data_IF_705642258186
#
_entry.id   IF_705642258186
#
_cell.length_a   1.000
_cell.length_b   1.000
_cell.length_c   1.000
_cell.angle_alpha   90.00
_cell.angle_beta   90.00
_cell.angle_gamma   90.00
#
_symmetry.space_group_name_H-M   'P 1'
#
loop_
_entity.id
_entity.type
_entity.pdbx_description
1 polymer ?
#
# COMPACT_ATOMS: atom_id res chain seq x y z
N UNK A 1 -27.65 -2.91 0.81
CA UNK A 1 -27.10 -3.86 -0.21
C UNK A 1 -28.04 -5.01 0.65
N UNK A 2 -28.91 -5.57 -0.86
CA UNK A 2 -29.72 -6.51 -0.39
C UNK A 2 -28.67 -8.14 0.24
N UNK A 3 -28.71 -8.52 1.07
CA UNK A 3 -27.35 -9.24 1.20
C UNK A 3 -27.27 -10.83 0.43
N UNK A 4 -28.93 -11.09 0.39
CA UNK A 4 -29.30 -12.59 0.39
C UNK A 4 -29.39 -12.69 -1.49
N UNK A 5 -30.04 -11.57 -2.24
CA UNK A 5 -29.34 -12.06 -3.52
C UNK A 5 -28.24 -11.61 -4.80
N UNK A 6 -27.08 -10.78 -3.75
CA UNK A 6 -26.06 -10.59 -4.48
C UNK A 6 -24.95 -11.36 -4.43
N UNK A 7 -24.90 -12.63 -5.43
CA UNK A 7 -23.33 -13.13 -5.48
C UNK A 7 -22.23 -12.65 -5.36
N UNK A 8 -21.25 -12.72 -4.20
CA UNK A 8 -20.18 -12.09 -3.95
C UNK A 8 -19.05 -12.75 -4.65
N UNK A 9 -17.88 -12.94 -5.13
CA UNK A 9 -16.87 -13.14 -5.93
C UNK A 9 -15.55 -12.76 -5.15
N UNK A 10 -14.69 -13.75 -4.00
CA UNK A 10 -13.70 -12.99 -3.50
C UNK A 10 -12.63 -13.84 -4.69
N UNK A 11 -12.02 -12.81 -5.31
CA UNK A 11 -10.81 -13.55 -6.06
C UNK A 11 -9.63 -13.04 -5.54
N UNK A 12 -8.61 -13.71 -5.71
CA UNK A 12 -7.48 -13.80 -5.38
C UNK A 12 -6.26 -14.09 -6.45
N UNK A 13 -4.82 -14.08 -6.21
CA UNK A 13 -3.74 -14.46 -7.33
C UNK A 13 -3.88 -15.99 -6.72
N UNK A 14 -3.67 -17.55 -7.24
CA UNK A 14 -3.31 -18.57 -6.69
C UNK A 14 -2.21 -18.42 -6.68
N UNK A 15 -1.49 -18.91 -5.93
CA UNK A 15 -0.01 -19.20 -5.92
C UNK A 15 0.47 -20.90 -6.92
N UNK A 16 0.75 -20.45 -7.71
CA UNK A 16 1.51 -21.42 -8.70
C UNK A 16 3.00 -21.96 -8.73
N UNK A 17 3.73 -22.70 -8.18
CA UNK A 17 5.26 -23.38 -7.65
C UNK A 17 6.03 -23.31 -9.28
N UNK A 18 5.52 -23.60 -10.09
CA UNK A 18 5.63 -23.76 -11.46
C UNK A 18 6.30 -22.10 -11.82
N UNK A 19 5.65 -21.49 -11.59
CA UNK A 19 5.47 -20.53 -12.30
C UNK A 19 6.09 -19.26 -11.05
N UNK A 20 5.95 -19.27 -9.62
CA UNK A 20 6.44 -18.11 -8.38
C UNK A 20 8.07 -18.98 -8.62
N UNK A 21 8.93 -17.93 -9.12
CA UNK A 21 10.33 -18.82 -8.36
C UNK A 21 11.13 -18.34 -7.83
N UNK A 22 10.52 -17.86 -6.81
CA UNK A 22 11.34 -16.57 -6.00
C UNK A 22 11.49 -17.85 -4.36
N UNK A 23 12.53 -16.71 -3.81
CA UNK A 23 12.09 -17.72 -2.63
C UNK A 23 11.44 -16.71 -1.42
N UNK A 24 10.40 -16.20 -2.21
CA UNK A 24 9.73 -15.06 -1.15
C UNK A 24 8.20 -15.53 -1.81
N UNK A 25 8.11 -16.96 -1.90
CA UNK A 25 6.93 -17.66 -1.85
C UNK A 25 5.70 -17.87 -0.89
N UNK A 26 6.04 -17.31 0.81
CA UNK A 26 5.12 -17.06 1.70
C UNK A 26 4.69 -15.84 1.45
N UNK A 27 4.67 -14.87 0.98
CA UNK A 27 3.82 -13.69 0.64
C UNK A 27 2.94 -14.04 -0.04
N UNK A 28 2.86 -14.72 -0.80
CA UNK A 28 2.14 -15.24 -2.03
C UNK A 28 1.06 -16.36 -1.72
N UNK A 29 1.57 -17.29 -0.58
CA UNK A 29 0.54 -18.56 -0.44
C UNK A 29 -0.38 -17.33 0.46
N UNK A 30 0.08 -16.54 1.30
CA UNK A 30 -0.98 -16.03 2.65
C UNK A 30 -2.22 -15.64 2.08
N UNK A 31 -2.18 -14.75 0.95
CA UNK A 31 -3.05 -14.53 0.45
C UNK A 31 -4.47 -15.25 0.22
N UNK A 32 -4.36 -16.50 -0.12
CA UNK A 32 -5.15 -17.54 -0.06
C UNK A 32 -6.08 -17.94 1.11
N UNK A 33 -5.21 -17.78 2.23
CA UNK A 33 -5.57 -17.90 4.04
C UNK A 33 -6.75 -15.99 3.98
N UNK A 34 -6.09 -15.45 3.73
CA UNK A 34 -6.58 -13.72 3.75
C UNK A 34 -8.56 -13.99 2.85
N UNK A 35 -8.39 -14.75 1.74
CA UNK A 35 -9.45 -14.93 0.60
C UNK A 35 -10.62 -15.74 1.36
N UNK A 36 -10.68 -17.24 2.03
CA UNK A 36 -10.66 -17.71 3.16
C UNK A 36 -11.66 -17.12 4.13
N UNK A 37 -10.73 -15.91 4.69
CA UNK A 37 -11.13 -15.49 6.31
C UNK A 37 -11.93 -14.79 5.86
N UNK A 38 -11.85 -13.87 4.38
CA UNK A 38 -12.87 -13.03 4.06
C UNK A 38 -14.65 -13.73 3.69
N UNK A 39 -14.44 -14.66 2.82
CA UNK A 39 -15.20 -15.87 2.71
C UNK A 39 -16.27 -15.93 3.94
N UNK A 40 -15.36 -16.33 5.23
CA UNK A 40 -16.23 -16.93 6.30
C UNK A 40 -16.94 -15.78 6.95
N UNK A 41 -16.01 -13.80 6.81
CA UNK A 41 -16.56 -13.16 7.60
C UNK A 41 -17.94 -12.80 6.54
N UNK A 42 -17.65 -13.28 5.51
CA UNK A 42 -19.07 -12.75 4.98
C UNK A 42 -20.50 -13.42 4.74
N UNK A 43 -19.90 -14.43 5.13
CA UNK A 43 -20.85 -15.79 5.11
C UNK A 43 -21.72 -15.63 6.70
N UNK A 44 -20.44 -15.63 7.73
CA UNK A 44 -21.20 -15.47 8.91
C UNK A 44 -22.26 -14.21 8.75
N UNK A 45 -21.78 -13.03 8.60
CA UNK A 45 -22.76 -11.86 8.14
C UNK A 45 -24.03 -11.73 7.31
N UNK A 46 -24.07 -13.12 6.70
CA UNK A 46 -25.48 -13.53 5.71
C UNK A 46 -25.17 -13.34 4.41
N UNK A 47 -24.18 -13.00 4.11
CA UNK A 47 -23.61 -12.72 2.44
C UNK A 47 -23.66 -14.33 2.20
N UNK A 48 -24.11 -14.20 0.62
CA UNK A 48 -23.47 -15.24 -0.48
C UNK A 48 -22.36 -14.76 -1.10
N UNK A 49 -21.51 -15.62 -0.94
CA UNK A 49 -20.39 -15.59 -1.51
C UNK A 49 -19.22 -16.78 -1.87
N UNK A 50 -18.21 -16.45 -2.83
CA UNK A 50 -17.88 -17.53 -3.43
C UNK A 50 -16.26 -17.54 -3.47
N UNK A 51 -15.41 -18.41 -2.83
CA UNK A 51 -13.68 -17.79 -3.96
C UNK A 51 -13.47 -18.31 -5.05
N UNK A 52 -13.06 -17.46 -5.57
CA UNK A 52 -12.41 -17.05 -7.08
C UNK A 52 -10.91 -16.76 -7.52
N UNK A 53 -10.43 -18.34 -7.03
CA UNK A 53 -8.38 -18.07 -7.38
C UNK A 53 -8.56 -17.79 -8.82
N UNK A 54 -7.66 -16.96 -9.25
CA UNK A 54 -6.87 -16.32 -10.24
C UNK A 54 -5.70 -17.11 -10.53
N UNK A 55 -6.10 -17.81 -11.51
CA UNK A 55 -4.74 -19.17 -12.15
C UNK A 55 -4.48 -18.40 -13.20
N UNK A 56 -3.44 -19.15 -14.25
CA UNK A 56 -2.67 -18.58 -15.49
C UNK A 56 -3.72 -18.28 -16.23
N UNK A 57 -5.33 -17.85 -16.16
CA UNK A 57 -5.75 -17.78 -17.34
C UNK A 57 -6.60 -16.38 -17.05
N UNK A 58 -6.79 -15.14 -17.35
CA UNK A 58 -7.73 -14.22 -17.22
C UNK A 58 -8.85 -14.64 -17.65
N UNK A 59 -8.82 -15.38 -19.29
CA UNK A 59 -10.13 -15.74 -20.04
C UNK A 59 -10.88 -16.70 -19.27
N UNK A 60 -10.30 -17.80 -18.73
CA UNK A 60 -10.51 -18.90 -17.82
C UNK A 60 -11.50 -18.00 -16.81
N UNK A 61 -10.91 -17.19 -15.98
CA UNK A 61 -11.03 -16.57 -14.86
C UNK A 61 -12.67 -15.74 -15.46
N UNK A 62 -12.69 -14.90 -16.28
CA UNK A 62 -13.59 -13.93 -16.66
C UNK A 62 -14.97 -14.99 -17.20
N UNK A 63 -14.89 -15.87 -17.40
CA UNK A 63 -16.16 -17.04 -18.43
C UNK A 63 -16.56 -17.96 -16.84
N UNK A 64 -15.57 -18.00 -15.92
CA UNK A 64 -15.99 -18.20 -14.78
C UNK A 64 -16.90 -17.58 -14.13
N UNK A 65 -16.52 -16.19 -13.86
CA UNK A 65 -17.21 -14.97 -12.98
C UNK A 65 -18.51 -15.25 -14.11
N UNK A 66 -18.82 -14.86 -14.92
CA UNK A 66 -20.36 -15.04 -16.08
C UNK A 66 -21.45 -16.22 -15.78
N UNK A 67 -20.42 -17.77 -15.85
CA UNK A 67 -21.39 -19.06 -15.01
C UNK A 67 -21.90 -18.70 -14.57
N UNK A 68 -21.03 -18.55 -12.98
CA UNK A 68 -21.55 -17.80 -11.26
C UNK A 68 -22.40 -16.82 -11.61
N UNK A 69 -22.36 -15.71 -12.15
CA UNK A 69 -22.97 -14.74 -12.09
C UNK A 69 -22.97 -13.90 -11.59
N UNK A 70 -21.78 -13.91 -10.73
CA UNK A 70 -20.76 -13.10 -9.22
C UNK A 70 -21.00 -11.55 -10.30
N UNK A 71 -21.50 -10.68 -9.09
CA UNK A 71 -22.29 -9.45 -9.51
C UNK A 71 -21.32 -8.51 -8.99
N UNK A 72 -20.76 -8.51 -8.39
CA UNK A 72 -19.72 -7.85 -6.97
C UNK A 72 -18.22 -8.53 -6.71
N UNK A 73 -16.87 -7.81 -7.28
CA UNK A 73 -15.93 -8.65 -6.22
C UNK A 73 -14.84 -8.23 -5.78
N UNK A 74 -14.81 -8.69 -4.49
CA UNK A 74 -13.71 -8.42 -3.58
C UNK A 74 -12.13 -8.77 -4.20
N UNK A 75 -11.70 -7.67 -4.15
CA UNK A 75 -10.27 -7.91 -4.86
C UNK A 75 -9.08 -7.85 -3.88
N UNK A 76 -8.75 -9.38 -4.04
CA UNK A 76 -7.07 -9.77 -3.30
C UNK A 76 -6.09 -10.07 -4.06
N UNK A 77 -6.47 -9.57 -5.46
CA UNK A 77 -5.11 -10.08 -6.39
C UNK A 77 -3.91 -9.11 -6.05
N UNK A 78 -3.12 -9.50 -5.65
CA UNK A 78 -1.63 -9.00 -5.55
C UNK A 78 -0.82 -9.01 -6.33
N UNK A 79 -1.16 -9.50 -7.66
CA UNK A 79 -0.24 -10.17 -8.94
C UNK A 79 -0.71 -10.83 -9.72
N UNK A 80 -0.30 -11.20 -11.10
CA UNK A 80 -0.55 -11.98 -11.61
C UNK A 80 0.94 -13.15 -11.93
N UNK A 81 0.71 -14.11 -12.45
CA UNK A 81 1.94 -14.81 -13.07
C UNK A 81 3.14 -14.96 -12.13
N UNK A 82 2.87 -14.43 -10.78
CA UNK A 82 3.79 -15.02 -9.65
C UNK A 82 4.80 -13.24 -10.41
N UNK A 83 3.96 -12.37 -10.93
CA UNK A 83 4.67 -10.69 -11.10
C UNK A 83 3.48 -9.84 -10.34
N UNK A 84 3.92 -9.04 -9.04
CA UNK A 84 3.37 -8.22 -8.67
C UNK A 84 3.05 -6.91 -9.17
N UNK A 85 3.88 -6.45 -10.59
CA UNK A 85 3.87 -5.12 -11.41
C UNK A 85 2.52 -5.69 -12.37
N UNK A 86 1.72 -7.05 -12.00
CA UNK A 86 0.72 -7.32 -13.27
C UNK A 86 -0.41 -6.87 -12.23
N UNK A 87 -0.56 -6.97 -11.02
CA UNK A 87 -1.58 -6.44 -10.08
C UNK A 87 -2.32 -5.20 -10.78
N UNK A 88 -2.07 -4.15 -11.00
CA UNK A 88 -2.85 -3.37 -11.73
C UNK A 88 -3.42 -4.02 -13.20
N UNK A 89 -2.88 -4.67 -13.88
CA UNK A 89 -4.21 -5.31 -14.98
C UNK A 89 -4.70 -6.41 -14.94
N UNK A 90 -4.97 -7.17 -13.16
CA UNK A 90 -5.88 -8.05 -13.29
C UNK A 90 -7.37 -6.99 -13.20
N UNK A 91 -6.78 -5.44 -12.22
CA UNK A 91 -7.86 -4.50 -12.34
C UNK A 91 -8.47 -3.83 -13.35
N UNK A 92 -7.65 -3.37 -14.50
CA UNK A 92 -8.00 -3.82 -15.71
C UNK A 92 -8.91 -4.52 -16.25
N UNK A 93 -8.87 -5.48 -16.16
CA UNK A 93 -9.52 -6.50 -16.45
C UNK A 93 -10.87 -6.55 -15.85
N UNK A 94 -11.12 -5.93 -14.86
CA UNK A 94 -12.25 -6.08 -14.10
C UNK A 94 -13.26 -4.62 -14.52
N UNK A 95 -12.52 -3.57 -14.57
CA UNK A 95 -12.99 -2.24 -15.27
C UNK A 95 -13.37 -2.69 -16.56
N UNK A 96 -12.61 -3.02 -17.37
CA UNK A 96 -13.02 -3.56 -18.84
C UNK A 96 -13.98 -4.55 -18.83
N UNK A 97 -14.17 -4.96 -18.08
CA UNK A 97 -15.88 -6.11 -18.39
C UNK A 97 -17.04 -5.76 -17.36
N UNK A 98 -16.92 -4.47 -16.58
CA UNK A 98 -17.61 -3.83 -15.81
C UNK A 98 -18.37 -4.63 -14.71
N UNK A 99 -16.97 -5.09 -13.97
CA UNK A 99 -17.52 -5.55 -12.59
C UNK A 99 -17.22 -4.84 -11.36
N UNK A 100 -18.03 -4.45 -10.96
CA UNK A 100 -17.78 -3.85 -9.93
C UNK A 100 -16.82 -4.39 -8.99
N UNK A 101 -15.87 -4.16 -7.90
CA UNK A 101 -14.49 -4.12 -7.30
C UNK A 101 -14.37 -3.47 -6.45
N UNK A 102 -13.93 -4.37 -4.82
CA UNK A 102 -13.52 -3.36 -3.70
C UNK A 102 -11.97 -3.22 -4.04
N UNK A 103 -11.80 -1.82 -3.59
CA UNK A 103 -10.49 -1.71 -3.51
C UNK A 103 -10.06 -0.83 -4.19
N UNK A 104 -8.98 -0.42 -5.04
CA UNK A 104 -8.16 0.63 -5.82
C UNK A 104 -8.84 0.44 -7.09
N UNK A 105 -8.46 1.89 -7.77
CA UNK A 105 -8.32 0.91 -9.77
C UNK A 105 -7.23 0.79 -9.85
N UNK A 106 -7.17 0.66 -11.37
CA UNK A 106 -5.87 0.02 -12.00
C UNK A 106 -4.89 1.31 -12.20
N UNK A 107 -5.39 2.29 -12.46
CA UNK A 107 -4.52 3.43 -12.34
C UNK A 107 -4.26 3.89 -10.86
N UNK A 108 -4.66 3.81 -9.64
CA UNK A 108 -3.98 3.88 -8.56
C UNK A 108 -2.97 2.99 -8.38
N UNK A 109 -3.28 1.90 -8.61
CA UNK A 109 -2.43 0.08 -8.49
C UNK A 109 -1.20 0.66 -8.60
N UNK A 110 -1.52 1.30 -10.15
CA UNK A 110 0.26 1.13 -10.98
C UNK A 110 0.83 2.16 -10.94
N UNK A 111 0.14 3.45 -10.30
CA UNK A 111 0.98 4.68 -9.61
C UNK A 111 2.01 4.34 -8.62
N UNK A 112 1.00 4.21 -7.42
CA UNK A 112 1.61 3.40 -6.29
C UNK A 112 2.74 2.07 -6.12
N UNK A 113 2.75 1.55 -6.70
CA UNK A 113 3.77 0.14 -7.39
C UNK A 113 4.68 0.77 -7.82
N UNK A 114 4.86 2.00 -8.41
CA UNK A 114 6.11 2.61 -8.88
C UNK A 114 6.53 3.57 -7.82
N UNK A 115 7.12 3.14 -6.92
CA UNK A 115 7.53 3.97 -5.87
C UNK A 115 8.31 5.08 -5.69
N UNK A 116 8.95 5.20 -7.45
CA UNK A 116 9.93 6.62 -7.44
C UNK A 116 9.07 7.50 -7.96
N UNK A 117 7.63 6.89 -8.91
CA UNK A 117 6.69 7.72 -9.51
C UNK A 117 5.85 8.35 -8.70
N UNK A 118 5.96 7.33 -7.34
CA UNK A 118 4.66 7.88 -6.22
C UNK A 118 5.55 9.05 -5.55
N UNK A 119 6.72 8.79 -4.97
CA UNK A 119 7.29 10.00 -4.61
C UNK A 119 7.46 11.26 -5.24
N UNK A 120 8.12 11.44 -6.36
CA UNK A 120 7.38 12.05 -7.61
C UNK A 120 6.11 13.16 -7.28
N UNK A 121 4.82 12.17 -7.06
CA UNK A 121 3.66 13.02 -7.13
C UNK A 121 3.77 13.08 -5.78
N UNK A 122 4.21 12.57 -4.45
CA UNK A 122 3.58 13.10 -3.25
C UNK A 122 4.41 14.70 -3.04
N UNK A 123 5.39 14.30 -3.53
CA UNK A 123 6.25 15.71 -3.57
C UNK A 123 5.86 16.72 -4.34
N UNK A 124 5.01 16.70 -5.38
CA UNK A 124 4.58 17.88 -5.99
C UNK A 124 3.26 18.24 -5.52
N UNK A 125 2.63 17.89 -4.36
CA UNK A 125 1.67 17.59 -3.49
C UNK A 125 2.39 18.12 -2.19
N UNK A 126 3.42 18.75 -2.36
CA UNK A 126 4.46 19.25 -1.02
C UNK A 126 4.30 18.11 0.12
N UNK A 127 3.91 16.97 0.58
CA UNK A 127 4.20 15.89 0.99
C UNK A 127 5.62 15.19 1.11
N UNK A 128 6.11 15.39 2.29
CA UNK A 128 7.28 14.30 2.50
C UNK A 128 7.78 13.16 2.34
N UNK A 129 8.91 13.02 1.20
CA UNK A 129 9.66 12.09 1.26
C UNK A 129 11.25 12.26 1.75
N UNK A 130 11.23 10.42 1.84
CA UNK A 130 12.93 10.71 1.45
C UNK A 130 13.86 10.98 0.55
N UNK A 131 14.55 11.70 0.52
CA UNK A 131 15.19 11.76 -1.06
C UNK A 131 15.97 10.90 -1.59
N UNK A 132 15.75 10.51 -3.00
CA UNK A 132 16.23 9.23 -3.74
C UNK A 132 16.18 9.48 -5.10
N UNK A 133 16.50 8.06 -5.82
CA UNK A 133 16.80 7.99 -7.25
C UNK A 133 17.19 6.82 -7.61
N UNK A 134 16.39 6.70 -8.62
CA UNK A 134 16.19 5.72 -9.66
C UNK A 134 17.53 5.04 -10.32
N UNK A 135 18.01 3.75 -9.73
CA UNK A 135 19.17 3.23 -10.69
C UNK A 135 19.12 2.47 -11.66
N UNK A 136 19.43 2.39 -12.52
CA UNK A 136 19.43 2.10 -14.10
C UNK A 136 20.46 0.81 -14.33
N UNK A 137 21.75 1.31 -13.76
CA UNK A 137 22.60 0.86 -14.08
C UNK A 137 23.54 0.76 -13.01
N UNK A 138 24.79 0.26 -12.35
CA UNK A 138 25.67 -0.15 -10.97
C UNK A 138 26.89 1.33 -12.09
N UNK A 139 27.00 2.02 -12.72
CA UNK A 139 28.30 2.85 -13.18
C UNK A 139 27.59 3.75 -12.88
N UNK A 140 26.06 4.14 -12.47
CA UNK A 140 25.48 5.32 -12.44
C UNK A 140 25.59 6.14 -11.47
N UNK A 141 26.02 7.43 -11.19
CA UNK A 141 26.09 8.20 -10.25
C UNK A 141 24.84 8.51 -9.15
N UNK A 142 25.29 8.09 -8.13
CA UNK A 142 24.13 8.65 -7.30
C UNK A 142 24.34 9.30 -5.64
N UNK A 143 23.69 10.46 -5.90
CA UNK A 143 23.76 11.29 -4.80
C UNK A 143 22.91 11.40 -4.23
N UNK A 144 23.16 10.63 -2.49
CA UNK A 144 22.60 10.62 -1.90
C UNK A 144 22.84 10.01 -0.65
N UNK A 145 22.77 10.91 0.48
CA UNK A 145 23.68 10.54 1.62
C UNK A 145 23.74 9.38 2.04
N UNK A 146 24.67 8.90 2.48
CA UNK A 146 24.33 7.74 3.63
C UNK A 146 24.26 8.11 5.30
N UNK A 147 23.39 7.03 6.14
CA UNK A 147 23.38 6.13 5.71
C UNK A 147 22.06 6.16 4.45
N UNK A 148 22.24 4.70 3.19
CA UNK A 148 20.94 4.87 2.31
C UNK A 148 20.10 3.73 2.51
N UNK A 149 19.30 3.39 2.24
CA UNK A 149 18.16 2.34 1.81
C UNK A 149 18.24 1.87 0.61
N UNK A 150 18.55 0.88 -0.18
CA UNK A 150 18.46 0.08 -1.47
C UNK A 150 17.40 -0.56 -1.62
N UNK A 151 16.08 -0.87 -2.62
CA UNK A 151 15.27 -1.42 -2.29
C UNK A 151 14.96 -1.93 -3.76
N UNK A 152 14.06 -2.62 -4.18
CA UNK A 152 12.93 -2.80 -5.65
C UNK A 152 12.29 -1.77 -6.13
N UNK A 153 12.09 -1.25 -7.49
CA UNK A 153 11.08 -0.07 -7.39
C UNK A 153 9.69 -0.42 -7.77
N UNK A 154 9.46 -1.65 -8.00
CA UNK A 154 8.49 -2.54 -7.82
C UNK A 154 8.20 -3.36 -7.10
N UNK A 155 8.46 -3.61 -6.01
CA UNK A 155 8.05 -5.11 -5.43
C UNK A 155 7.24 -4.21 -3.77
N UNK A 156 6.74 -5.37 -3.57
CA UNK A 156 5.85 -4.76 -2.09
C UNK A 156 5.90 -5.87 -1.18
N UNK A 157 5.43 -6.35 -0.08
CA UNK A 157 6.10 -7.08 0.92
C UNK A 157 6.94 -7.10 1.19
N UNK A 158 7.66 -6.02 1.32
CA UNK A 158 9.50 -6.19 1.77
C UNK A 158 9.90 -7.06 0.70
N UNK A 159 10.05 -7.44 -0.08
CA UNK A 159 10.27 -8.33 -1.23
C UNK A 159 11.85 -7.60 -1.44
N UNK A 160 13.09 -8.22 -1.39
CA UNK A 160 14.41 -7.58 -1.41
C UNK A 160 14.74 -6.48 -0.42
N UNK A 161 14.07 -6.45 0.70
CA UNK A 161 14.44 -5.59 1.45
C UNK A 161 15.00 -6.66 2.78
N UNK A 162 16.22 -7.20 2.93
CA UNK A 162 16.72 -7.89 3.47
C UNK A 162 17.85 -6.97 4.67
N UNK A 163 18.57 -7.13 5.91
CA UNK A 163 19.86 -6.77 6.63
C UNK A 163 20.80 -5.67 5.62
N UNK A 164 20.68 -6.34 4.63
CA UNK A 164 22.02 -5.39 3.67
C UNK A 164 21.44 -4.39 2.59
N UNK A 165 19.53 -4.21 3.11
CA UNK A 165 19.36 -3.40 2.33
C UNK A 165 19.49 -1.63 2.58
N UNK A 166 20.30 -1.69 4.41
CA UNK A 166 21.04 -0.16 4.28
C UNK A 166 22.26 -0.25 4.46
N UNK A 167 22.87 0.58 3.38
CA UNK A 167 24.11 0.76 2.99
C UNK A 167 24.47 1.89 3.50
N UNK A 168 26.19 1.84 4.10
CA UNK A 168 26.83 3.02 4.58
C UNK A 168 27.78 3.38 3.66
N UNK A 169 28.51 2.30 2.83
CA UNK A 169 29.38 3.38 1.56
C UNK A 169 28.77 2.82 0.50
N UNK A 170 29.88 3.17 -0.70
CA UNK A 170 29.87 3.27 -1.58
C UNK A 170 30.07 1.83 -2.18
N UNK A 171 30.84 0.96 -1.67
CA UNK A 171 30.84 -0.37 -2.23
C UNK A 171 30.02 -1.55 -1.84
N UNK A 172 28.93 -1.22 -0.68
CA UNK A 172 27.86 -2.14 -0.12
C UNK A 172 26.78 -1.38 -0.94
N UNK A 173 26.83 0.04 -1.54
CA UNK A 173 25.27 0.46 -2.36
C UNK A 173 25.57 -0.24 -3.72
N UNK A 174 27.03 -0.19 -4.28
CA UNK A 174 27.10 -0.84 -5.78
C UNK A 174 26.51 -2.43 -5.92
N UNK A 175 27.14 -3.06 -4.41
CA UNK A 175 26.82 -4.24 -4.36
C UNK A 175 25.58 -4.29 -4.32
N UNK A 176 24.81 -4.00 -3.84
CA UNK A 176 23.61 -4.06 -3.52
C UNK A 176 22.33 -3.55 -4.87
N UNK A 177 22.71 -2.47 -4.94
CA UNK A 177 22.35 -2.05 -6.53
C UNK A 177 22.38 -3.21 -7.51
N UNK A 178 23.70 -3.90 -7.69
CA UNK A 178 23.85 -4.70 -8.92
C UNK A 178 22.97 -6.27 -8.36
N UNK A 179 22.86 -6.41 -7.31
CA UNK A 179 21.71 -7.20 -6.82
C UNK A 179 20.42 -7.60 -7.05
N UNK A 180 19.93 -6.38 -6.88
CA UNK A 180 18.44 -5.64 -7.12
C UNK A 180 18.49 -5.68 -8.59
N UNK A 181 19.52 -5.21 -9.72
CA UNK A 181 18.81 -5.36 -10.95
C UNK A 181 18.95 -6.83 -11.39
N UNK A 182 20.26 -7.46 -11.00
CA UNK A 182 20.20 -8.88 -11.51
C UNK A 182 19.19 -9.84 -11.17
N UNK A 183 18.65 -9.46 -10.11
CA UNK A 183 17.60 -10.76 -9.13
C UNK A 183 16.03 -10.33 -9.56
N UNK A 184 15.81 -9.11 -9.21
CA UNK A 184 14.49 -8.84 -9.45
C UNK A 184 14.49 -7.93 -11.14
N UNK A 185 15.11 -7.47 -12.11
CA UNK A 185 15.22 -7.48 -13.40
C UNK A 185 14.36 -6.23 -13.69
N UNK A 186 14.57 -5.26 -12.49
CA UNK A 186 14.21 -4.02 -12.13
C UNK A 186 14.94 -2.66 -11.86
N UNK A 187 15.02 -1.25 -12.29
CA UNK A 187 15.84 -0.58 -11.40
C UNK A 187 15.96 -0.83 -9.96
N UNK A 188 16.45 0.29 -8.95
CA UNK A 188 17.11 0.40 -7.87
C UNK A 188 16.42 1.86 -7.61
N UNK A 189 15.59 1.66 -6.27
CA UNK A 189 15.60 2.89 -5.64
C UNK A 189 16.32 2.78 -4.27
N UNK A 190 17.35 4.02 -4.57
CA UNK A 190 18.62 4.39 -3.84
C UNK A 190 17.53 5.76 -2.88
N UNK A 191 17.82 5.60 -1.75
CA UNK A 191 16.70 6.73 -0.87
C UNK A 191 17.58 6.72 0.51
N UNK A 192 17.98 8.19 0.88
CA UNK A 192 18.26 8.51 2.06
C UNK A 192 17.28 7.40 3.12
N UNK A 193 18.34 7.01 3.96
CA UNK A 193 17.90 6.07 4.93
C UNK A 193 17.36 6.81 6.07
N UNK A 194 15.84 7.13 6.96
CA UNK A 194 15.71 8.05 8.02
C UNK A 194 15.43 6.91 8.94
N UNK A 195 16.64 7.18 9.78
CA UNK A 195 16.21 6.84 11.20
C UNK A 195 15.53 6.96 12.00
N UNK A 196 14.42 6.37 12.71
CA UNK A 196 13.66 6.65 13.48
C UNK A 196 12.58 5.70 13.75
N UNK A 197 11.48 5.90 14.09
CA UNK A 197 10.45 5.57 14.38
C UNK A 197 9.79 4.82 13.27
N UNK A 198 8.97 3.90 13.24
CA UNK A 198 8.31 3.01 11.78
C UNK A 198 6.34 3.58 12.09
N UNK A 199 6.08 3.97 11.12
CA UNK A 199 4.13 4.16 11.74
C UNK A 199 4.03 3.83 10.35
N UNK A 200 2.43 3.58 10.55
CA UNK A 200 1.93 2.77 9.88
C UNK A 200 0.10 2.94 9.92
N UNK A 201 -0.31 3.59 8.50
CA UNK A 201 -1.64 4.75 9.33
C UNK A 201 -2.59 4.26 7.80
N UNK A 202 -3.48 3.55 8.16
CA UNK A 202 -4.47 2.49 7.44
C UNK A 202 -5.45 3.83 7.17
N UNK A 203 -6.15 3.74 6.08
CA UNK A 203 -7.10 4.65 5.79
C UNK A 203 -8.42 3.96 4.72
N UNK A 204 -9.61 4.16 4.92
CA UNK A 204 -10.53 3.78 4.53
C UNK A 204 -11.65 4.98 3.91
N UNK A 205 -12.61 4.40 3.23
CA UNK A 205 -13.92 5.11 2.65
C UNK A 205 -15.12 5.00 3.15
N UNK A 206 -15.53 5.81 3.73
CA UNK A 206 -17.39 5.16 4.67
C UNK A 206 -18.15 6.31 3.85
N UNK A 207 -18.96 7.08 4.98
CA UNK A 207 -19.47 8.33 4.29
C UNK A 207 -18.56 9.57 3.98
N UNK A 208 -17.61 8.88 4.51
CA UNK A 208 -16.20 9.71 4.35
C UNK A 208 -14.79 9.18 4.30
N UNK A 209 -14.31 9.96 3.59
CA UNK A 209 -12.42 9.51 4.24
C UNK A 209 -12.26 9.43 5.30
N UNK A 210 -11.74 8.44 5.96
CA UNK A 210 -11.14 8.63 7.43
C UNK A 210 -9.61 7.91 7.60
N UNK A 211 -8.79 8.47 8.33
CA UNK A 211 -7.66 7.42 8.69
C UNK A 211 -8.05 6.88 10.12
N UNK A 212 -7.61 5.85 10.18
CA UNK A 212 -7.53 4.82 11.56
C UNK A 212 -6.97 5.23 12.41
N UNK A 213 -6.83 4.72 13.70
CA UNK A 213 -5.51 4.82 15.01
C UNK A 213 -4.02 4.38 14.05
N UNK A 214 -3.08 5.09 14.42
CA UNK A 214 -1.97 5.20 13.80
C UNK A 214 -1.28 3.93 14.37
N UNK A 215 -0.47 2.68 13.46
CA UNK A 215 0.17 1.76 14.21
C UNK A 215 1.52 2.27 14.15
N UNK A 216 2.70 1.40 15.36
CA UNK A 216 3.86 1.71 15.11
C UNK A 216 4.80 0.21 15.04
N UNK A 217 5.82 0.22 14.25
CA UNK A 217 6.46 -0.93 14.13
C UNK A 217 7.29 -0.84 15.73
N UNK A 218 7.37 -1.37 16.77
CA UNK A 218 8.37 -1.49 17.87
C UNK A 218 9.60 -2.11 17.45
N UNK A 219 10.81 -1.09 17.10
CA UNK A 219 12.05 -1.62 16.94
C UNK A 219 13.14 -1.94 18.22
N UNK A 220 12.43 -1.42 19.76
CA UNK A 220 13.29 -1.48 20.58
C UNK A 220 13.82 -2.97 20.88
N UNK A 221 13.09 -3.51 20.53
CA UNK A 221 13.75 -5.20 20.84
C UNK A 221 14.65 -5.83 20.13
N UNK A 222 15.37 -4.84 18.99
CA UNK A 222 15.87 -5.59 17.86
C UNK A 222 17.49 -5.85 17.99
N UNK A 223 18.31 -6.39 18.06
CA UNK A 223 19.85 -6.62 17.72
C UNK A 223 20.18 -5.60 17.43
N UNK A 224 21.23 -5.13 18.22
CA UNK A 224 22.01 -4.13 18.14
C UNK A 224 22.83 -3.34 16.88
N UNK A 225 23.04 -4.65 16.24
CA UNK A 225 23.94 -4.69 14.94
C UNK A 225 22.74 -4.44 13.75
N UNK A 226 21.93 -4.92 13.81
CA UNK A 226 20.17 -4.88 12.75
C UNK A 226 20.00 -3.53 12.53
N UNK A 227 19.83 -3.31 11.26
CA UNK A 227 18.88 -1.79 11.20
C UNK A 227 17.43 -1.54 10.99
N UNK A 228 17.18 -1.21 12.06
CA UNK A 228 15.78 -0.72 12.19
C UNK A 228 14.95 -0.68 11.07
N UNK A 229 14.39 -1.48 9.95
CA UNK A 229 13.49 -1.65 9.46
C UNK A 229 12.94 -3.14 9.40
N UNK A 230 11.52 -3.31 8.53
CA UNK A 230 10.60 -4.22 8.69
C UNK A 230 11.24 -5.06 7.54
N UNK A 231 12.33 -5.71 7.75
CA UNK A 231 12.85 -6.73 6.60
C UNK A 231 12.18 -7.28 5.97
N UNK A 232 12.30 -8.34 4.88
CA UNK A 232 11.24 -9.50 4.86
C UNK A 232 11.33 -10.66 5.91
N UNK A 233 12.77 -11.20 6.36
CA UNK A 233 12.46 -12.02 7.53
C UNK A 233 11.31 -11.29 8.87
N UNK A 234 11.72 -9.90 9.30
CA UNK A 234 10.75 -9.54 10.52
C UNK A 234 9.29 -9.60 9.92
N UNK A 235 8.87 -9.59 8.72
CA UNK A 235 7.83 -9.62 8.35
C UNK A 235 7.09 -11.10 8.36
N UNK A 236 7.64 -12.05 7.65
CA UNK A 236 7.62 -13.13 7.26
C UNK A 236 8.12 -14.37 7.75
N UNK A 237 9.18 -14.15 8.53
CA UNK A 237 9.14 -15.67 8.83
C UNK A 237 9.17 -15.49 11.32
N UNK A 238 8.15 -15.90 11.19
CA UNK A 238 7.72 -16.44 12.54
C UNK A 238 8.82 -16.87 13.66
N UNK A 239 9.48 -17.36 13.36
CA UNK A 239 10.57 -17.65 14.17
C UNK A 239 11.44 -16.91 13.96
N UNK A 240 11.86 -16.07 13.40
CA UNK A 240 13.38 -15.46 13.68
C UNK A 240 12.97 -14.15 14.13
N UNK A 241 14.29 -14.28 14.89
CA UNK A 241 14.74 -13.00 16.02
C UNK A 241 13.90 -12.35 15.26
N UNK A 242 14.05 -11.01 14.18
CA UNK A 242 13.90 -10.25 13.98
C UNK A 242 12.29 -9.74 13.71
N UNK A 243 11.48 -10.70 13.24
CA UNK A 243 9.71 -10.94 13.51
C UNK A 243 9.64 -10.66 14.76
N UNK A 244 10.00 -11.45 15.85
CA UNK A 244 9.84 -11.94 17.19
C UNK A 244 10.04 -10.48 18.35
N UNK A 245 10.96 -9.65 17.54
CA UNK A 245 11.40 -8.60 18.18
C UNK A 245 11.19 -6.87 17.29
N UNK A 246 10.34 -7.01 16.85
CA UNK A 246 9.57 -6.02 15.89
C UNK A 246 7.53 -6.40 16.39
N UNK A 247 7.60 -6.04 16.98
CA UNK A 247 6.17 -6.23 17.09
C UNK A 247 5.27 -4.89 17.10
N UNK A 248 4.22 -4.84 16.88
CA UNK A 248 3.52 -3.85 15.84
C UNK A 248 2.36 -3.04 17.15
N UNK A 249 2.47 -1.92 17.45
CA UNK A 249 1.39 -1.70 18.47
C UNK A 249 0.36 -0.37 17.47
N UNK A 250 -0.65 -1.08 17.90
CA UNK A 250 -1.36 0.10 17.95
C UNK A 250 -3.00 0.01 18.75
N UNK A 251 -3.26 1.57 19.39
CA UNK A 251 -2.86 2.60 18.98
C UNK A 251 -1.32 2.85 19.03
N UNK A 252 -0.59 3.69 18.55
CA UNK A 252 0.73 3.83 18.90
C UNK A 252 0.90 5.09 19.97
N UNK A 253 1.63 4.76 20.89
CA UNK A 253 2.32 5.40 21.85
C UNK A 253 3.26 7.20 21.36
N UNK A 254 2.09 7.94 21.16
CA UNK A 254 2.34 9.21 20.23
C UNK A 254 1.20 10.42 20.79
N UNK A 255 2.10 11.48 20.85
CA UNK A 255 1.56 12.88 20.98
C UNK A 255 0.40 13.07 20.17
N UNK A 256 -0.75 14.01 20.69
CA UNK A 256 -1.83 13.76 19.74
C UNK A 256 -1.52 15.11 18.70
N UNK A 257 -0.47 15.76 18.70
CA UNK A 257 0.27 16.62 17.68
C UNK A 257 0.63 15.90 16.64
N UNK A 258 1.19 14.35 17.04
CA UNK A 258 2.25 13.67 15.51
C UNK A 258 0.98 12.75 15.09
N UNK A 259 0.28 12.24 16.35
CA UNK A 259 -0.81 11.38 15.67
C UNK A 259 -2.01 12.40 14.45
N UNK A 260 -2.44 13.17 15.05
CA UNK A 260 -2.77 14.35 14.11
C UNK A 260 -1.79 14.62 12.51
N UNK A 261 -1.15 14.92 12.76
CA UNK A 261 -0.24 15.18 11.47
C UNK A 261 0.12 13.75 10.54
N UNK A 262 0.61 12.75 11.33
CA UNK A 262 0.85 11.42 10.40
C UNK A 262 -0.70 11.20 9.90
N UNK A 263 -1.81 11.34 10.32
CA UNK A 263 -3.43 10.97 9.78
C UNK A 263 -3.57 11.79 8.82
N UNK A 264 -3.48 13.70 9.49
CA UNK A 264 -3.33 14.22 7.94
C UNK A 264 -2.97 13.66 6.64
N UNK A 265 -1.49 13.51 6.85
CA UNK A 265 -0.40 12.88 5.51
C UNK A 265 -1.27 11.91 5.36
N UNK A 266 -1.25 10.66 5.76
CA UNK A 266 -2.11 9.61 5.20
C UNK A 266 -3.15 10.18 4.21
N UNK A 267 -3.90 10.67 4.96
CA UNK A 267 -5.20 11.29 3.64
C UNK A 267 -4.92 12.17 2.55
N UNK A 268 -3.82 12.70 2.94
CA UNK A 268 -3.31 13.53 1.81
C UNK A 268 -2.57 12.95 0.99
N UNK A 269 -1.63 11.81 1.10
CA UNK A 269 -1.22 10.64 0.31
C UNK A 269 -2.31 9.81 -0.50
N UNK A 270 -3.26 9.55 0.40
CA UNK A 270 -4.40 8.76 -0.26
C UNK A 270 -4.94 9.49 -1.57
N UNK A 271 -5.09 10.80 -1.31
CA UNK A 271 -6.04 11.46 -2.31
C UNK A 271 -5.05 11.91 -3.15
N UNK A 272 -3.52 12.03 -3.08
CA UNK A 272 -3.17 12.51 -4.01
C UNK A 272 -2.75 11.22 -5.19
N UNK A 273 -2.77 9.87 -4.52
CA UNK A 273 -2.38 8.82 -5.36
C UNK A 273 -3.63 8.16 -6.20
N UNK A 274 -4.77 9.11 -6.20
CA UNK A 274 -5.96 8.81 -6.57
C UNK A 274 -6.65 7.30 -5.66
N UNK A 275 -6.57 6.80 -5.16
CA UNK A 275 -7.05 5.72 -3.84
C UNK A 275 -8.59 5.97 -3.80
N UNK A 276 -9.01 4.95 -3.47
CA UNK A 276 -10.62 4.47 -3.59
C UNK A 276 -10.21 3.75 -2.02
N UNK A 277 -11.87 3.36 -1.94
CA UNK A 277 -11.85 2.13 -0.57
C UNK A 277 -11.21 2.04 0.58
N UNK A 278 -10.19 1.53 0.21
CA UNK A 278 -9.02 1.63 1.20
C UNK A 278 -7.75 1.69 1.12
N UNK A 279 -6.55 1.95 1.84
CA UNK A 279 -5.47 1.57 1.49
C UNK A 279 -4.23 1.87 2.95
N UNK A 280 -3.45 2.02 2.89
CA UNK A 280 -2.52 2.20 4.06
C UNK A 280 -1.17 2.76 3.86
N UNK A 281 -0.61 3.95 4.10
CA UNK A 281 0.25 4.96 3.92
C UNK A 281 1.62 4.36 5.08
N UNK A 282 2.66 4.39 4.75
CA UNK A 282 3.79 3.84 5.96
C UNK A 282 4.31 5.32 5.94
N UNK A 283 5.35 5.16 7.42
CA UNK A 283 6.12 6.33 7.55
C UNK A 283 7.05 5.96 8.12
N UNK A 284 8.14 7.11 8.06
CA UNK A 284 9.13 6.92 8.94
C UNK A 284 9.27 8.68 9.61
N UNK A 285 9.42 9.07 11.33
CA UNK A 285 9.50 9.98 11.84
C UNK A 285 10.95 9.81 12.46
N UNK A 286 11.81 11.19 12.32
CA UNK A 286 13.05 11.14 12.77
C UNK A 286 13.02 11.85 14.19
N UNK A 287 13.80 11.43 15.20
CA UNK A 287 14.08 12.21 16.67
C UNK A 287 13.33 13.65 17.00
N UNK A 288 13.81 14.50 15.88
CA UNK A 288 13.65 15.89 16.00
C UNK A 288 11.83 16.16 15.93
N UNK A 289 11.12 14.93 14.82
CA UNK A 289 9.93 14.76 14.71
C UNK A 289 9.20 15.05 13.02
N UNK A 290 10.40 14.96 12.36
CA UNK A 290 10.34 15.27 10.88
C UNK A 290 9.86 13.89 10.06
N UNK A 291 8.62 14.06 9.76
CA UNK A 291 7.54 12.70 9.60
C UNK A 291 7.97 12.70 7.87
N UNK A 292 8.40 11.29 7.43
CA UNK A 292 9.08 10.74 5.54
C UNK A 292 7.32 9.89 5.79
N UNK A 293 7.07 10.06 4.08
CA UNK A 293 6.23 9.38 3.75
C UNK A 293 7.52 8.09 2.95
N UNK A 294 7.15 6.65 3.78
CA UNK A 294 7.91 5.68 2.80
C UNK A 294 7.23 5.29 1.19
N UNK A 295 5.82 5.24 1.82
CA UNK A 295 4.78 4.56 0.50
C UNK A 295 3.22 4.42 0.38
N UNK A 296 2.65 4.36 -0.17
CA UNK A 296 1.45 4.59 -0.09
C UNK A 296 0.82 2.94 -0.46
N UNK A 297 0.55 2.27 -0.29
CA UNK A 297 -0.21 0.65 -0.23
C UNK A 297 -1.96 0.99 -0.56
N UNK A 298 -2.05 0.72 -1.85
CA UNK A 298 -3.51 0.84 -2.20
C UNK A 298 -4.30 -0.78 -2.24
N UNK A 299 -3.22 -1.46 -1.90
CA UNK A 299 -4.00 -3.02 -1.58
C UNK A 299 -2.85 -3.77 -0.22
N UNK A 300 -3.24 -3.28 1.08
CA UNK A 300 -2.61 -3.78 1.91
C UNK A 300 -2.98 -5.08 2.37
N UNK A 301 -1.84 -5.66 3.09
CA UNK A 301 -2.47 -7.47 3.32
C UNK A 301 -3.70 -7.05 4.85
N UNK A 302 -4.46 -7.78 4.53
CA UNK A 302 -5.52 -7.59 5.80
C UNK A 302 -6.02 -8.68 6.13
N UNK A 303 -4.75 -9.76 6.32
CA UNK A 303 -4.95 -10.92 7.10
C UNK A 303 -5.05 -10.44 9.02
N UNK A 304 -6.15 -11.25 9.30
CA UNK A 304 -6.24 -10.63 10.93
C UNK A 304 -5.54 -9.85 11.50
N UNK A 305 -4.36 -10.41 11.34
CA UNK A 305 -3.01 -10.25 11.97
C UNK A 305 -2.09 -9.15 11.81
N UNK A 306 -2.90 -8.77 10.64
CA UNK A 306 -2.16 -7.41 9.67
C UNK A 306 -2.08 -6.16 10.11
N UNK A 307 -1.32 -5.22 9.84
CA UNK A 307 -1.27 -4.06 10.14
C UNK A 307 -2.64 -3.10 10.18
N UNK A 308 -2.98 -3.58 9.10
CA UNK A 308 -4.74 -2.59 8.84
C UNK A 308 -5.70 -3.03 9.48
N UNK A 309 -5.81 -4.45 9.54
CA UNK A 309 -6.93 -5.07 10.49
C UNK A 309 -6.80 -4.89 12.12
N UNK A 310 -5.33 -4.52 12.52
CA UNK A 310 -5.21 -4.23 13.75
C UNK A 310 -6.01 -2.81 14.04
N UNK A 311 -5.82 -1.77 13.10
CA UNK A 311 -6.20 -0.61 12.74
C UNK A 311 -7.57 -0.62 12.82
N UNK A 312 -8.38 -1.44 12.28
CA UNK A 312 -9.56 -1.40 12.20
C UNK A 312 -10.18 -1.97 13.56
N UNK A 313 -9.37 -2.69 14.22
CA UNK A 313 -10.25 -3.44 15.30
C UNK A 313 -9.93 -2.05 16.68
N UNK A 314 -8.79 -1.42 16.77
CA UNK A 314 -8.51 -0.09 17.56
C UNK A 314 -9.33 0.86 17.68
N UNK A 315 -10.13 0.88 15.97
CA UNK A 315 -11.21 1.70 15.84
C UNK A 315 -12.73 1.57 16.48
N UNK A 316 -12.41 0.26 16.54
CA UNK A 316 -13.89 -0.51 16.79
C UNK A 316 -14.74 -1.02 16.03
N UNK A 317 -14.07 -1.46 14.57
CA UNK A 317 -14.68 -2.00 13.09
C UNK A 317 -14.38 -3.32 13.52
N UNK A 318 -15.71 -4.39 12.85
CA UNK A 318 -15.83 -5.69 12.90
C UNK A 318 -15.11 -5.86 11.26
N UNK A 319 -14.31 -6.70 11.38
CA UNK A 319 -13.71 -7.42 9.96
C UNK A 319 -14.97 -7.38 8.76
N UNK A 320 -15.86 -7.76 9.05
CA UNK A 320 -16.89 -8.38 8.13
C UNK A 320 -18.05 -7.02 7.91
N UNK A 321 -18.08 -6.43 8.72
CA UNK A 321 -18.78 -4.79 8.40
C UNK A 321 -17.54 -4.18 7.96
N UNK A 322 -16.06 -3.97 7.69
CA UNK A 322 -14.96 -3.50 7.17
C UNK A 322 -15.60 -4.37 4.85
N UNK A 323 -15.48 -5.71 5.43
CA UNK A 323 -15.69 -5.63 3.69
C UNK A 323 -17.17 -5.65 3.18
N UNK A 324 -18.30 -5.95 4.31
CA UNK A 324 -19.80 -5.17 3.90
C UNK A 324 -19.57 -3.99 3.57
N UNK A 325 -18.91 -2.82 3.71
CA UNK A 325 -19.00 -1.33 3.86
C UNK A 325 -17.88 -1.52 2.13
N UNK A 326 -17.02 -2.08 1.99
CA UNK A 326 -16.35 -2.03 0.37
C UNK A 326 -16.92 -2.15 -0.17
N UNK A 327 -17.97 -3.37 -0.39
CA UNK A 327 -18.80 -3.83 -1.25
C UNK A 327 -19.83 -3.32 -1.81
N UNK A 328 -20.17 -2.19 -0.38
CA UNK A 328 -21.34 -0.87 -0.55
C UNK A 328 -20.98 -0.23 -1.62
N UNK A 329 -19.55 0.20 -1.41
CA UNK A 329 -18.92 1.16 -2.31
C UNK A 329 -18.37 0.76 -3.79
N UNK A 330 -18.53 -0.50 -3.99
CA UNK A 330 -18.37 -1.05 -5.15
C UNK A 330 -19.45 -1.03 -5.79
N UNK A 331 -20.57 -1.63 -5.39
CA UNK A 331 -21.89 -1.73 -5.83
C UNK A 331 -22.09 0.12 -6.31
N UNK A 332 -22.20 0.72 -5.33
CA UNK A 332 -22.61 2.19 -5.54
C UNK A 332 -22.04 2.91 -7.00
N UNK A 333 -20.62 2.62 -7.16
CA UNK A 333 -20.18 2.94 -8.44
C UNK A 333 -20.36 2.55 -9.49
N UNK A 334 -21.41 1.49 -9.49
CA UNK A 334 -21.42 0.99 -10.53
C UNK A 334 -22.71 1.37 -11.17
N UNK A 335 -23.82 2.59 -10.01
CA UNK A 335 -24.78 3.18 -10.59
C UNK A 335 -24.12 4.33 -11.41
N UNK A 336 -22.87 5.23 -10.52
CA UNK A 336 -22.68 6.15 -11.23
C UNK A 336 -22.06 6.32 -12.76
N UNK A 337 -22.46 7.33 -13.37
CA UNK A 337 -22.15 7.47 -14.80
C UNK A 337 -20.74 7.76 -15.03
N UNK A 338 -19.84 7.39 -15.81
CA UNK A 338 -18.89 7.26 -15.95
C UNK A 338 -17.90 8.89 -16.18
N UNK A 339 -18.58 9.84 -16.41
CA UNK A 339 -18.33 11.06 -16.17
C UNK A 339 -18.68 12.06 -15.57
N UNK A 340 -18.92 12.26 -14.06
CA UNK A 340 -19.21 13.40 -13.39
C UNK A 340 -18.64 14.63 -13.88
N UNK A 341 -18.95 15.61 -14.07
CA UNK A 341 -18.56 17.02 -14.49
C UNK A 341 -17.72 16.98 -12.55
N UNK A 342 -18.27 16.83 -11.60
CA UNK A 342 -18.31 16.88 -10.62
C UNK A 342 -16.87 15.95 -9.62
N UNK A 343 -16.22 14.92 -10.43
CA UNK A 343 -15.52 14.59 -10.46
C UNK A 343 -14.29 14.97 -9.76
N UNK A 344 -13.85 16.13 -10.05
CA UNK A 344 -12.67 16.89 -9.93
C UNK A 344 -12.60 18.21 -8.94
N UNK A 345 -13.91 17.79 -7.83
CA UNK A 345 -13.25 18.71 -6.74
C UNK A 345 -12.40 18.04 -6.02
N UNK A 346 -11.08 18.18 -6.20
CA UNK A 346 -9.97 18.24 -5.18
C UNK A 346 -10.42 18.99 -4.17
N UNK A 347 -10.92 19.03 -3.45
CA UNK A 347 -11.04 20.14 -2.35
C UNK A 347 -9.58 19.97 -1.57
N UNK A 348 -8.84 21.38 -1.82
CA UNK A 348 -6.98 21.04 -1.28
C UNK A 348 -7.61 21.63 -0.04
N UNK A 349 -7.34 20.61 0.96
CA UNK A 349 -7.27 21.07 2.31
C UNK A 349 -6.31 22.54 2.43
N UNK A 350 -7.08 23.34 3.79
CA UNK A 350 -6.32 24.80 3.44
C UNK A 350 -4.53 24.69 3.92
N UNK A 351 -3.86 23.48 4.12
CA UNK A 351 -2.28 23.49 3.81
C UNK A 351 -2.09 24.08 2.77
N UNK A 352 -3.23 24.28 1.65
CA UNK A 352 -2.13 24.88 0.48
C UNK A 352 -1.50 26.34 0.26
N UNK A 353 -3.24 27.09 1.21
CA UNK A 353 -3.11 28.53 1.28
C UNK A 353 -2.21 29.01 1.91
N UNK A 354 -1.19 28.32 3.13
CA UNK A 354 -0.56 28.22 4.10
C UNK A 354 1.62 28.26 3.38
N UNK A 355 1.02 27.11 2.85
CA UNK A 355 2.43 26.83 1.49
C UNK A 355 2.26 28.00 0.62
N UNK A 356 1.34 28.23 -0.15
CA UNK A 356 1.38 29.39 -1.18
C UNK A 356 1.96 30.79 -0.51
N UNK A 357 1.49 31.04 0.21
CA UNK A 357 1.67 32.05 0.99
C UNK A 357 3.27 32.48 1.53
N UNK A 358 3.97 31.24 2.42
CA UNK A 358 5.19 31.03 2.52
C UNK A 358 5.79 30.83 0.99
N UNK A 359 5.34 30.44 -0.11
CA UNK A 359 6.59 30.39 -1.51
C UNK A 359 6.54 31.78 -1.75
N UNK A 360 5.34 32.56 -1.98
CA UNK A 360 4.96 33.63 -2.35
C UNK A 360 6.09 35.09 -1.85
N UNK A 361 6.22 34.61 -0.33
CA UNK A 361 6.60 35.48 0.60
C UNK A 361 8.30 35.63 0.28
N UNK A 362 9.05 34.39 0.00
CA UNK A 362 9.79 34.35 -0.79
C UNK A 362 10.53 34.65 -1.87
N UNK A 363 9.28 35.09 -2.54
CA UNK A 363 9.64 35.93 -4.20
C UNK A 363 9.08 37.17 -4.22
N UNK A 364 8.87 37.77 -3.14
CA UNK A 364 8.57 39.28 -3.43
C UNK A 364 7.43 39.99 -3.99
N UNK A 365 6.39 38.84 -4.27
CA UNK A 365 4.72 39.21 -4.93
C UNK A 365 4.29 39.45 -4.08
N UNK A 366 3.43 40.47 -4.38
CA UNK A 366 2.03 40.90 -3.48
C UNK A 366 0.95 40.42 -4.64
N UNK A 367 -0.11 40.28 -4.10
CA UNK A 367 -1.12 39.62 -5.31
C UNK A 367 -2.67 40.86 -4.54
N UNK A 368 -2.90 41.01 -5.68
CA UNK A 368 -4.09 42.23 -5.65
C UNK A 368 -5.16 40.87 -5.97
N UNK A 369 -5.75 40.66 -5.11
CA UNK A 369 -7.26 39.86 -5.24
C UNK A 369 -8.07 40.84 -6.01
N UNK A 370 -9.08 40.31 -6.96
CA UNK A 370 -10.41 39.85 -7.34
C UNK A 370 -10.73 38.92 -7.67
#
# INVERSE_FOLDING_TARGET
MDKENILIGVAYNAYDPVICRTDEQISEESVAEVAESVLTALSDDGCQATILPLHTSLMSFVRRLKELKVEVLVNLCEGFLGRPQLEHNVAAVFEAIGIPFTGNSSKALSICQDKFKAKAILNSFGLPTARGRLVTSVDQKVDVPFPAIVKPNQEDASSGIYKDAVVYDRESLEKKVSKIISSYQQPALVEEFIQGREFNVAVMESDSLKALPVSEIDFSGMPADAPHICSYEAKWFQDHVLYITTPAICPAPITDSQREKLQQYALAAFQAMGCRDYGRVDFRMRANGDIFILEVNPNPDTSLDAGFCRALKAAGMEYAQFWVRMIENALRRKEEPWFSSDDVRIDYPFFWHHLLERAMRKKGHQWYGQ
#
